data_IF_931404361886
#
_entry.id   IF_931404361886
#
_cell.length_a   1.000
_cell.length_b   1.000
_cell.length_c   1.000
_cell.angle_alpha   90.00
_cell.angle_beta   90.00
_cell.angle_gamma   90.00
#
_symmetry.space_group_name_H-M   'P 1'
#
loop_
_entity.id
_entity.type
_entity.pdbx_description
1 polymer ?
#
# COMPACT_ATOMS: atom_id res chain seq x y z
N UNK A 1 -2.41 6.97 -6.91
CA UNK A 1 -1.34 5.63 -6.60
C UNK A 1 -2.18 4.88 -5.67
N UNK A 2 -2.03 3.67 -5.42
CA UNK A 2 -2.75 2.83 -4.71
C UNK A 2 -1.37 2.81 -3.64
N UNK A 3 -1.84 3.21 -2.27
CA UNK A 3 -1.45 3.25 -0.68
C UNK A 3 -2.21 2.50 0.21
N UNK A 4 -1.58 2.36 1.46
CA UNK A 4 -1.64 2.15 2.76
C UNK A 4 -1.22 3.28 3.50
N UNK A 5 -2.27 3.60 4.73
CA UNK A 5 -1.88 5.07 5.20
C UNK A 5 -0.78 4.55 6.13
N UNK A 6 0.36 5.67 5.99
CA UNK A 6 1.34 5.49 7.19
C UNK A 6 2.31 4.52 6.91
N UNK A 7 2.45 3.95 5.98
CA UNK A 7 3.49 2.72 5.73
C UNK A 7 4.68 3.18 5.64
N UNK A 8 5.23 4.32 5.72
CA UNK A 8 6.44 5.05 5.95
C UNK A 8 6.47 5.46 7.24
N UNK A 9 5.76 5.13 8.09
CA UNK A 9 5.73 5.13 9.39
C UNK A 9 6.50 3.59 10.06
N UNK A 10 7.64 3.48 11.11
CA UNK A 10 7.46 2.70 11.81
C UNK A 10 6.29 1.62 12.23
N UNK A 11 5.91 2.26 13.14
CA UNK A 11 4.08 1.65 13.32
C UNK A 11 3.64 2.10 12.81
N UNK A 12 2.92 1.36 11.40
CA UNK A 12 1.70 1.90 10.89
C UNK A 12 0.41 2.24 11.14
N UNK A 13 -0.65 3.06 10.10
CA UNK A 13 -1.93 2.86 10.74
C UNK A 13 -2.48 1.76 11.15
N UNK A 14 -3.32 1.88 11.73
CA UNK A 14 -4.55 0.57 12.06
C UNK A 14 -5.63 0.56 11.08
N UNK A 15 -6.94 1.73 11.41
CA UNK A 15 -7.65 2.18 11.08
C UNK A 15 -7.64 3.62 10.63
N UNK A 16 -8.27 3.59 9.28
CA UNK A 16 -8.37 5.04 8.39
C UNK A 16 -9.80 5.40 8.71
N UNK A 17 -10.62 6.45 8.93
CA UNK A 17 -12.22 6.93 9.35
C UNK A 17 -12.32 8.27 8.45
N UNK A 18 -12.75 8.23 7.51
CA UNK A 18 -13.15 9.49 5.90
C UNK A 18 -14.44 9.71 6.56
N UNK A 19 -15.12 10.37 6.09
CA UNK A 19 -16.65 11.23 6.36
C UNK A 19 -16.94 12.11 5.07
N UNK A 20 -17.46 11.57 4.53
CA UNK A 20 -18.24 12.67 3.29
C UNK A 20 -19.23 14.12 3.66
N UNK A 21 -18.87 14.83 4.31
CA UNK A 21 -18.90 16.50 4.43
C UNK A 21 -19.90 16.98 3.37
N UNK A 22 -19.17 16.94 2.23
CA UNK A 22 -19.57 17.30 1.17
C UNK A 22 -18.84 16.62 -0.09
N UNK A 23 -19.94 16.06 -1.16
CA UNK A 23 -19.80 15.01 -2.21
C UNK A 23 -19.34 15.62 -3.06
N UNK A 24 -18.19 15.33 -3.39
CA UNK A 24 -18.04 15.80 -5.00
C UNK A 24 -18.95 15.00 -6.20
N UNK A 25 -19.69 16.01 -6.75
CA UNK A 25 -20.58 15.31 -7.90
C UNK A 25 -20.26 14.92 -9.31
N UNK A 26 -18.74 14.64 -9.51
CA UNK A 26 -18.19 14.40 -10.62
C UNK A 26 -17.23 13.60 -10.18
N UNK A 27 -16.60 12.22 -10.07
CA UNK A 27 -15.90 11.49 -9.84
C UNK A 27 -15.61 11.14 -8.38
N UNK A 28 -14.25 11.21 -7.83
CA UNK A 28 -13.97 11.38 -6.73
C UNK A 28 -14.03 10.34 -5.71
N UNK A 29 -14.60 8.90 -6.46
CA UNK A 29 -14.91 7.63 -5.50
C UNK A 29 -13.10 7.56 -4.95
N UNK A 30 -13.51 6.53 -3.89
CA UNK A 30 -12.69 5.55 -3.39
C UNK A 30 -12.63 4.22 -3.50
N UNK A 31 -11.45 3.89 -4.14
CA UNK A 31 -11.33 2.77 -4.06
C UNK A 31 -10.68 1.66 -3.17
N UNK A 32 -10.59 0.40 -2.76
CA UNK A 32 -10.27 -0.12 -1.97
C UNK A 32 -9.44 -1.72 -2.59
N UNK A 33 -8.53 -1.77 -2.26
CA UNK A 33 -8.13 -3.47 -2.82
C UNK A 33 -7.83 -4.06 -1.47
N UNK A 34 -8.53 -5.47 -1.29
CA UNK A 34 -7.80 -6.66 -1.13
C UNK A 34 -6.64 -7.40 -0.77
N UNK A 35 -6.12 -6.84 -0.24
CA UNK A 35 -4.55 -7.52 -0.11
C UNK A 35 -4.20 -8.88 0.21
N UNK A 36 -5.25 -8.91 1.11
CA UNK A 36 -5.18 -10.70 1.34
C UNK A 36 -6.18 -11.85 0.01
N UNK A 37 -6.98 -11.32 -0.51
CA UNK A 37 -7.53 -12.04 -1.59
C UNK A 37 -6.52 -11.62 -2.50
N UNK A 38 -5.84 -10.92 -2.72
CA UNK A 38 -4.35 -10.95 -3.81
C UNK A 38 -3.14 -11.98 -3.27
N UNK A 39 -3.17 -12.18 -1.79
CA UNK A 39 -2.21 -12.68 -1.31
C UNK A 39 -3.10 -14.06 -1.33
N UNK A 40 -3.73 -14.57 -1.34
CA UNK A 40 -4.22 -15.81 -1.56
C UNK A 40 -4.09 -16.59 -3.12
N UNK A 41 -4.39 -15.51 -4.18
CA UNK A 41 -4.32 -16.12 -5.50
C UNK A 41 -3.35 -16.00 -5.56
N UNK A 42 -1.99 -15.87 -5.77
CA UNK A 42 -0.72 -16.32 -5.84
C UNK A 42 -0.60 -17.70 -5.96
N UNK A 43 0.13 -18.10 -6.86
CA UNK A 43 0.78 -19.48 -7.03
C UNK A 43 1.88 -19.13 -5.85
N UNK A 44 2.37 -20.73 -5.46
CA UNK A 44 2.75 -21.14 -4.49
C UNK A 44 4.64 -20.74 -4.48
N UNK A 45 5.02 -20.69 -5.94
CA UNK A 45 6.36 -20.22 -6.29
C UNK A 45 6.77 -18.53 -5.82
N UNK A 46 5.25 -17.94 -6.26
CA UNK A 46 5.26 -16.73 -5.70
C UNK A 46 5.44 -16.63 -4.23
N UNK A 47 4.30 -16.90 -3.37
CA UNK A 47 3.91 -17.03 -2.57
C UNK A 47 5.83 -17.56 -1.35
N UNK A 48 6.28 -18.30 -2.06
CA UNK A 48 7.72 -18.53 -1.33
C UNK A 48 8.80 -17.85 -1.79
N UNK A 49 8.75 -17.05 -2.92
CA UNK A 49 9.88 -16.01 -3.42
C UNK A 49 9.59 -14.52 -2.09
N UNK A 50 8.58 -14.07 -1.91
CA UNK A 50 8.01 -13.40 -1.40
C UNK A 50 7.94 -13.38 0.13
N UNK A 51 7.86 -14.58 0.61
CA UNK A 51 7.74 -14.80 2.25
C UNK A 51 8.51 -13.77 3.20
N UNK A 52 9.51 -13.62 3.02
CA UNK A 52 10.38 -12.80 3.79
C UNK A 52 11.14 -11.59 3.37
N UNK A 53 10.73 -11.32 1.79
CA UNK A 53 11.20 -10.13 1.79
C UNK A 53 10.48 -8.72 2.65
N UNK A 54 11.81 -7.86 2.56
CA UNK A 54 11.34 -6.63 3.54
C UNK A 54 11.42 -5.36 2.36
N UNK A 55 10.70 -4.48 2.42
CA UNK A 55 10.50 -3.22 1.94
C UNK A 55 11.24 -2.07 2.36
N UNK A 56 11.69 -1.22 1.54
CA UNK A 56 11.64 0.55 2.46
C UNK A 56 10.67 1.16 2.01
N UNK A 57 10.36 1.93 3.08
CA UNK A 57 8.83 2.62 2.87
C UNK A 57 9.26 4.02 3.00
N UNK A 58 8.97 5.08 2.17
CA UNK A 58 9.17 6.38 2.55
C UNK A 58 8.13 7.17 1.85
N UNK A 59 7.88 8.50 2.35
CA UNK A 59 7.50 9.41 1.30
C UNK A 59 8.01 10.07 0.31
N UNK A 60 9.17 9.95 0.08
CA UNK A 60 10.28 10.26 -0.79
C UNK A 60 10.03 8.79 -2.20
N UNK A 61 9.57 7.50 -2.11
CA UNK A 61 9.63 6.92 -3.09
C UNK A 61 7.95 7.34 -4.06
N UNK A 62 6.95 7.79 -2.89
CA UNK A 62 5.61 8.17 -3.74
C UNK A 62 5.74 9.34 -4.45
N UNK A 63 6.60 10.51 -3.42
CA UNK A 63 6.49 11.62 -4.56
C UNK A 63 7.39 11.57 -5.25
N UNK A 64 8.81 10.91 -5.32
CA UNK A 64 9.71 10.89 -6.34
C UNK A 64 8.52 10.27 -7.46
N UNK A 65 7.73 9.20 -7.33
CA UNK A 65 7.12 8.87 -8.68
C UNK A 65 6.14 9.81 -9.02
N UNK A 66 6.12 10.59 -8.34
CA UNK A 66 4.88 11.98 -9.25
C UNK A 66 5.72 12.96 -9.70
N UNK A 67 6.99 12.29 -9.71
CA UNK A 67 7.85 13.57 -10.35
C UNK A 67 8.84 14.65 -9.47
N UNK A 68 8.51 14.23 -8.05
CA UNK A 68 9.33 15.45 -6.50
C UNK A 68 10.55 14.73 -6.09
N UNK A 69 11.80 15.17 -6.77
CA UNK A 69 12.61 14.13 -6.76
C UNK A 69 13.84 15.29 -5.64
N UNK A 70 13.68 16.37 -5.68
CA UNK A 70 14.16 17.39 -4.80
C UNK A 70 13.98 17.71 -3.34
N UNK A 71 14.67 17.44 -2.30
CA UNK A 71 14.45 17.24 -1.17
C UNK A 71 15.76 18.01 -0.83
N UNK A 72 15.63 18.87 0.81
CA UNK A 72 16.44 19.59 1.21
C UNK A 72 16.81 18.11 2.60
N UNK A 73 18.34 18.46 3.34
CA UNK A 73 18.80 17.61 4.08
C UNK A 73 17.82 17.25 5.11
N UNK A 74 17.22 18.57 5.50
CA UNK A 74 15.72 18.08 6.78
C UNK A 74 14.89 17.39 6.39
N UNK A 75 14.58 17.12 5.10
CA UNK A 75 13.56 16.71 4.43
C UNK A 75 13.67 14.95 4.10
N UNK A 76 14.79 14.99 3.79
CA UNK A 76 15.64 13.58 4.02
C UNK A 76 15.64 12.84 5.18
N UNK A 77 16.14 13.62 6.06
CA UNK A 77 15.84 13.43 7.51
C UNK A 77 14.39 12.55 8.15
N UNK A 78 13.74 13.97 7.80
CA UNK A 78 12.11 13.44 7.99
C UNK A 78 11.42 12.75 7.42
N UNK A 79 11.88 12.44 6.40
CA UNK A 79 11.06 10.99 5.71
C UNK A 79 12.28 9.87 5.49
N UNK A 80 13.10 9.82 6.26
CA UNK A 80 14.44 8.53 6.61
C UNK A 80 13.01 7.31 6.27
N UNK A 81 13.85 6.25 4.85
CA UNK A 81 13.09 4.87 5.22
C UNK A 81 13.01 4.41 6.34
N UNK A 82 11.78 3.22 6.37
CA UNK A 82 11.56 2.57 7.21
C UNK A 82 11.26 1.24 6.86
N UNK A 83 11.49 -0.13 7.46
CA UNK A 83 11.89 -1.30 6.90
C UNK A 83 10.36 -2.08 7.11
N UNK A 84 9.52 -2.20 6.46
CA UNK A 84 7.98 -3.29 6.78
C UNK A 84 8.21 -4.39 5.69
N UNK A 85 7.75 -5.61 6.31
CA UNK A 85 7.32 -7.09 5.65
C UNK A 85 6.52 -6.72 4.52
N UNK A 86 7.05 -7.75 3.41
CA UNK A 86 6.21 -7.48 2.00
C UNK A 86 5.23 -8.51 2.28
N UNK A 87 5.01 -9.73 3.30
CA UNK A 87 3.76 -10.67 3.83
C UNK A 87 3.74 -10.45 5.04
N UNK A 88 2.72 -9.47 5.18
CA UNK A 88 2.56 -9.68 6.94
C UNK A 88 1.24 -10.40 7.34
N UNK A 89 1.03 -10.89 8.31
CA UNK A 89 0.01 -11.46 8.81
C UNK A 89 -0.79 -10.83 9.95
N UNK A 90 -1.77 -10.85 9.90
CA UNK A 90 -3.31 -10.56 10.54
C UNK A 90 -2.94 -10.62 12.00
N UNK A 91 -3.20 -9.86 13.22
CA UNK A 91 -2.83 -10.36 14.11
C UNK A 91 -4.15 -11.60 14.79
N UNK A 92 -5.71 -10.57 14.45
CA UNK A 92 -6.28 -11.69 15.31
C UNK A 92 -6.75 -13.35 14.35
N UNK A 93 -7.09 -13.06 12.82
CA UNK A 93 -7.40 -14.27 12.68
C UNK A 93 -6.32 -15.31 11.89
N UNK A 94 -5.24 -14.21 11.90
CA UNK A 94 -4.12 -15.15 11.08
C UNK A 94 -4.05 -14.73 9.27
N UNK A 95 -5.02 -14.65 8.91
CA UNK A 95 -4.77 -14.28 7.49
C UNK A 95 -3.34 -13.91 7.21
N UNK A 96 -2.59 -13.96 5.71
CA UNK A 96 -1.71 -13.60 5.06
C UNK A 96 -2.45 -12.25 4.62
N UNK A 97 -1.68 -11.62 4.11
CA UNK A 97 -1.64 -10.42 3.19
C UNK A 97 -0.53 -9.99 2.45
N UNK A 98 -0.54 -9.43 1.37
CA UNK A 98 0.74 -8.35 0.71
C UNK A 98 0.45 -6.94 1.50
N UNK A 99 1.53 -6.44 1.33
CA UNK A 99 1.66 -5.58 2.40
C UNK A 99 2.41 -4.30 1.23
N UNK A 100 1.46 -4.00 0.24
CA UNK A 100 1.79 -3.37 -0.72
C UNK A 100 1.17 -2.03 -0.44
N UNK A 101 2.50 -0.64 -1.12
CA UNK A 101 1.79 0.73 -0.91
C UNK A 101 2.83 1.74 -2.22
N UNK A 102 2.65 2.64 -2.53
CA UNK A 102 3.45 3.61 -3.33
C UNK A 102 3.95 4.21 -2.54
N UNK A 103 4.33 4.21 -1.14
CA UNK A 103 5.50 4.02 -0.47
C UNK A 103 6.51 2.79 -0.23
N UNK A 104 6.60 2.35 -1.13
CA UNK A 104 7.62 0.40 -0.84
C UNK A 104 8.50 1.67 -2.37
N UNK A 105 9.85 1.44 -2.50
CA UNK A 105 10.79 2.16 -3.14
C UNK A 105 11.37 0.94 -3.65
N UNK A 106 11.49 -0.08 -2.89
CA UNK A 106 12.69 -0.74 -3.02
C UNK A 106 12.61 -1.92 -1.98
N UNK A 107 13.01 -3.13 -1.97
CA UNK A 107 13.19 -4.47 -1.54
C UNK A 107 14.76 -4.56 -1.01
N UNK A 108 15.16 -4.80 0.34
CA UNK A 108 16.14 -4.85 1.07
C UNK A 108 17.11 -5.63 0.55
N UNK A 109 16.92 -7.23 0.09
CA UNK A 109 17.36 -8.18 -0.49
C UNK A 109 17.71 -7.51 -1.96
N UNK A 110 17.39 -7.21 -2.80
CA UNK A 110 17.31 -7.22 -4.31
C UNK A 110 17.48 -5.96 -4.54
N UNK A 111 18.13 -5.79 -5.98
CA UNK A 111 18.89 -4.80 -6.86
C UNK A 111 17.47 -4.03 -7.18
N UNK A 112 17.99 -2.64 -7.00
CA UNK A 112 16.40 -1.68 -6.74
C UNK A 112 15.98 -1.75 -8.14
N UNK A 113 16.26 -1.83 -9.28
CA UNK A 113 15.77 -2.15 -10.55
C UNK A 113 14.50 -3.40 -10.43
N UNK A 114 14.71 -4.85 -9.92
CA UNK A 114 14.52 -6.14 -9.90
C UNK A 114 13.47 -5.93 -8.58
N UNK A 115 13.60 -5.49 -7.20
CA UNK A 115 12.67 -5.44 -6.41
C UNK A 115 11.60 -4.14 -6.87
N UNK A 116 12.02 -3.37 -8.01
CA UNK A 116 10.94 -2.28 -8.00
C UNK A 116 10.04 -3.08 -9.39
N UNK A 117 10.48 -3.53 -9.92
CA UNK A 117 9.57 -4.61 -11.04
C UNK A 117 8.60 -5.49 -10.27
N UNK A 118 9.69 -6.33 -9.10
CA UNK A 118 8.56 -7.38 -8.96
C UNK A 118 7.37 -6.38 -7.94
N UNK A 119 7.80 -5.09 -7.29
CA UNK A 119 6.79 -4.60 -6.50
C UNK A 119 5.92 -4.32 -7.72
N UNK A 120 6.01 -3.92 -8.66
CA UNK A 120 4.91 -3.11 -9.99
C UNK A 120 4.30 -4.23 -9.97
N UNK A 121 4.61 -5.54 -10.07
CA UNK A 121 3.68 -6.68 -10.86
C UNK A 121 2.79 -7.21 -9.24
N UNK A 122 3.51 -7.46 -8.29
CA UNK A 122 2.62 -7.58 -7.39
C UNK A 122 1.39 -6.26 -7.00
N UNK A 123 1.59 -5.31 -7.51
CA UNK A 123 0.76 -3.99 -7.19
C UNK A 123 -0.51 -4.07 -8.74
N UNK A 124 0.18 -4.25 -9.81
CA UNK A 124 -1.15 -4.54 -10.89
C UNK A 124 -2.13 -5.90 -10.86
N UNK A 125 -1.17 -6.80 -10.08
CA UNK A 125 -1.77 -8.51 -9.82
C UNK A 125 -2.92 -7.60 -8.65
N UNK A 126 -2.42 -7.39 -7.70
CA UNK A 126 -3.20 -6.93 -6.81
C UNK A 126 -4.53 -5.91 -6.20
N UNK A 127 -4.27 -5.11 -7.49
CA UNK A 127 -5.21 -4.15 -7.62
C UNK A 127 -6.14 -4.30 -9.33
N UNK A 128 -6.20 -5.83 -9.61
CA UNK A 128 -7.35 -6.22 -10.75
C UNK A 128 -8.27 -6.27 -10.31
N UNK A 129 -9.39 -6.35 -11.18
CA UNK A 129 -11.40 -6.14 -10.69
C UNK A 129 -11.78 -6.84 -9.77
N UNK A 130 -11.30 -8.13 -9.66
CA UNK A 130 -11.69 -8.92 -8.79
C UNK A 130 -11.36 -9.08 -7.19
N UNK A 131 -10.27 -8.04 -6.99
CA UNK A 131 -9.58 -7.77 -5.78
C UNK A 131 -10.54 -5.95 -4.84
N UNK A 132 -10.80 -5.43 -6.36
CA UNK A 132 -10.92 -4.43 -6.32
C UNK A 132 -12.82 -3.28 -5.22
N UNK A 133 -13.15 -2.92 -4.75
CA UNK A 133 -14.29 -2.29 -4.49
C UNK A 133 -14.33 -0.79 -4.70
N UNK A 134 -15.26 -0.49 -5.49
CA UNK A 134 -15.40 1.23 -5.62
C UNK A 134 -16.02 1.49 -4.66
N UNK A 135 -16.19 2.50 -3.85
CA UNK A 135 -17.02 2.87 -3.40
C UNK A 135 -17.32 4.76 -3.94
N UNK A 136 -18.72 4.29 -3.94
CA UNK A 136 -19.16 5.89 -4.54
C UNK A 136 -20.19 6.50 -3.49
N UNK A 137 -19.39 7.49 -2.77
CA UNK A 137 -19.80 8.43 -1.75
C UNK A 137 -21.17 8.99 -1.47
N UNK A 138 -21.78 9.14 -0.59
CA UNK A 138 -22.88 10.10 -0.50
C UNK A 138 -22.52 10.87 0.87
N UNK A 139 -24.09 11.86 0.72
CA UNK A 139 -23.48 12.55 2.02
C UNK A 139 -23.69 12.01 2.96
N UNK A 140 -22.93 12.63 4.29
CA UNK A 140 -22.57 12.17 5.57
C UNK A 140 -22.36 10.34 5.40
N UNK A 141 -22.10 9.74 4.89
CA UNK A 141 -21.45 8.66 4.58
C UNK A 141 -19.90 8.02 5.44
N UNK A 142 -19.68 7.41 6.44
CA UNK A 142 -18.67 7.43 7.40
C UNK A 142 -18.04 6.10 6.56
N UNK A 143 -16.67 6.18 5.81
CA UNK A 143 -16.08 4.84 5.56
C UNK A 143 -15.23 4.79 6.44
N UNK A 144 -14.99 3.18 7.09
CA UNK A 144 -13.58 2.73 7.91
C UNK A 144 -13.37 2.00 7.13
N UNK A 145 -11.81 1.66 7.26
CA UNK A 145 -10.44 0.49 6.30
C UNK A 145 -9.83 0.52 7.66
N UNK A 146 -9.41 -1.33 7.33
CA UNK A 146 -7.92 -1.57 7.46
C UNK A 146 -6.89 -1.50 7.09
N UNK A 147 -6.15 -0.50 7.51
CA UNK A 147 -4.57 -0.72 6.50
C UNK A 147 -3.92 -1.38 6.53
N UNK A 148 -4.00 -2.27 7.31
CA UNK A 148 -3.30 -3.70 7.80
C UNK A 148 -3.50 -4.99 6.60
N UNK A 149 -4.86 -4.77 5.97
CA UNK A 149 -5.16 -5.73 4.84
C UNK A 149 -5.87 -5.11 3.68
N UNK A 150 -5.69 -3.38 3.52
CA UNK A 150 -5.89 -3.28 1.90
C UNK A 150 -5.21 -1.74 1.69
N UNK A 151 -5.35 -1.94 0.45
CA UNK A 151 -4.54 -0.70 -0.45
C UNK A 151 -5.93 0.33 -0.22
N UNK A 152 -5.66 1.45 -0.82
CA UNK A 152 -6.64 2.57 -1.08
C UNK A 152 -6.21 3.51 -1.89
N UNK A 153 -7.05 4.40 -3.22
CA UNK A 153 -6.79 5.41 -3.69
C UNK A 153 -7.97 6.39 -4.12
#
# INVERSE_FOLDING_TARGET
>A
LWHSDSSFRPIPAKFSLLSARVVNPKGGNTEFADMRAAYDALDDETKAEIEDLVCEHSLMYSRGSLGFTEYTDDEKAMFKPVLQRLVRTHPVHRRKSLYLSSHAGKIVSMSVPEGRLLLRDLNEHATNAEFVYVHKWKLHDLVMWDNRQTMHR
#
